data_IF_308879442326
#
_entry.id   IF_308879442326
#
_cell.length_a   1.000
_cell.length_b   1.000
_cell.length_c   1.000
_cell.angle_alpha   90.00
_cell.angle_beta   90.00
_cell.angle_gamma   90.00
#
_symmetry.space_group_name_H-M   'P 1'
#
loop_
_entity.id
_entity.type
_entity.pdbx_description
1 polymer ?
#
# COMPACT_ATOMS: atom_id res chain seq x y z
N UNK A 1 2.96 27.57 -9.15
CA UNK A 1 1.79 27.49 -9.11
C UNK A 1 0.98 26.90 -8.02
N UNK A 2 0.24 27.76 -7.26
CA UNK A 2 -0.02 26.69 -5.65
C UNK A 2 -0.99 26.19 -6.31
N UNK A 3 -1.96 26.34 -7.75
CA UNK A 3 -2.83 25.20 -7.85
C UNK A 3 -2.30 23.86 -8.80
N UNK A 4 -1.14 23.46 -8.42
CA UNK A 4 -0.98 22.57 -8.81
C UNK A 4 -1.04 21.67 -7.69
N UNK A 5 -1.29 19.79 -7.78
CA UNK A 5 -1.31 18.98 -6.60
C UNK A 5 0.12 19.13 -5.75
N UNK A 6 0.09 18.87 -4.37
CA UNK A 6 0.97 18.89 -4.05
C UNK A 6 2.23 17.99 -4.04
N UNK A 7 3.48 18.73 -4.84
CA UNK A 7 4.70 17.74 -5.17
C UNK A 7 5.08 17.25 -3.49
N UNK A 8 5.62 15.92 -3.84
CA UNK A 8 5.85 14.91 -2.56
C UNK A 8 7.25 15.75 -2.15
N UNK A 9 7.12 15.98 -0.58
CA UNK A 9 8.45 16.71 0.28
C UNK A 9 8.26 15.81 1.44
N UNK A 10 9.21 15.12 1.16
CA UNK A 10 9.93 14.32 2.37
C UNK A 10 9.59 15.12 3.44
N UNK A 11 10.94 15.94 3.47
CA UNK A 11 10.90 16.53 4.94
C UNK A 11 9.94 17.16 5.38
N UNK A 12 8.79 17.77 4.51
CA UNK A 12 7.08 18.34 5.16
C UNK A 12 6.82 16.90 5.86
N UNK A 13 6.76 15.97 4.59
CA UNK A 13 6.21 14.33 5.33
C UNK A 13 6.50 14.19 6.66
N UNK A 14 7.68 13.94 6.91
CA UNK A 14 8.60 13.35 8.14
C UNK A 14 8.57 14.26 9.10
N UNK A 15 8.10 16.10 9.02
CA UNK A 15 7.91 17.04 10.11
C UNK A 15 6.48 16.93 10.93
N UNK A 16 5.52 16.32 9.90
CA UNK A 16 3.86 15.80 10.50
C UNK A 16 4.31 14.53 10.69
N UNK A 17 4.62 13.55 10.47
CA UNK A 17 4.95 12.11 10.89
C UNK A 17 5.77 12.32 12.57
N UNK A 18 6.79 12.98 12.73
CA UNK A 18 7.23 13.31 13.96
C UNK A 18 6.12 14.05 15.12
N UNK A 19 6.01 14.89 14.42
CA UNK A 19 4.12 16.01 15.23
C UNK A 19 3.57 14.87 15.66
N UNK A 20 3.02 13.86 14.41
CA UNK A 20 1.79 13.08 15.09
C UNK A 20 2.44 11.84 16.35
N UNK A 21 3.85 11.06 16.04
CA UNK A 21 4.19 10.88 17.16
C UNK A 21 4.24 11.66 18.62
N UNK A 22 5.06 13.15 18.67
CA UNK A 22 5.02 13.90 19.76
C UNK A 22 3.54 13.96 19.91
N UNK A 23 3.07 14.00 19.24
CA UNK A 23 0.87 14.17 19.86
C UNK A 23 0.91 12.70 20.78
N UNK A 24 1.42 11.93 20.80
CA UNK A 24 0.80 9.95 21.05
C UNK A 24 0.41 9.65 20.47
N UNK A 25 0.91 9.82 18.97
CA UNK A 25 0.75 8.38 17.96
C UNK A 25 1.32 7.60 18.53
N UNK A 26 0.49 5.88 18.50
CA UNK A 26 1.23 4.64 18.51
C UNK A 26 1.11 4.06 17.45
N UNK A 27 0.96 4.26 16.39
CA UNK A 27 1.32 4.00 14.96
C UNK A 27 1.39 5.03 14.06
N UNK A 28 1.77 5.87 13.00
CA UNK A 28 1.50 6.12 11.73
C UNK A 28 1.90 5.87 10.28
N UNK A 29 0.87 5.94 9.89
CA UNK A 29 0.77 5.46 8.54
C UNK A 29 0.89 6.22 7.28
N UNK A 30 1.83 6.80 6.12
CA UNK A 30 1.77 7.10 5.11
C UNK A 30 1.09 6.93 4.27
N UNK A 31 -0.10 7.75 3.80
CA UNK A 31 -0.85 7.21 2.40
C UNK A 31 -0.03 8.39 1.45
N UNK A 32 -0.06 7.69 0.17
CA UNK A 32 0.51 8.86 -1.03
C UNK A 32 0.80 8.16 -1.73
N UNK A 33 0.18 9.66 -2.86
CA UNK A 33 0.25 9.59 -4.45
C UNK A 33 1.11 9.46 -5.10
N UNK A 34 2.21 8.51 -5.67
CA UNK A 34 3.13 8.56 -6.25
C UNK A 34 3.72 7.92 -6.90
N UNK A 35 3.12 6.65 -7.57
CA UNK A 35 3.74 5.85 -8.28
C UNK A 35 3.59 6.21 -9.57
N UNK A 36 4.34 5.71 -10.66
CA UNK A 36 3.96 5.43 -11.84
C UNK A 36 3.13 4.98 -12.51
N UNK A 37 2.03 4.99 -12.88
CA UNK A 37 0.95 4.70 -13.65
C UNK A 37 1.44 3.49 -14.41
N UNK A 38 0.67 2.58 -13.96
CA UNK A 38 0.01 1.50 -15.14
C UNK A 38 1.53 0.55 -15.25
N UNK A 39 2.40 0.21 -13.99
CA UNK A 39 3.34 -0.13 -13.23
C UNK A 39 3.41 -0.73 -11.99
N UNK A 40 3.33 -2.32 -11.80
CA UNK A 40 3.49 -3.16 -11.16
C UNK A 40 5.05 -2.89 -10.10
N UNK A 41 5.71 -2.75 -10.74
CA UNK A 41 7.44 -2.60 -10.02
C UNK A 41 7.22 -1.22 -9.62
N UNK A 42 7.70 -1.07 -8.84
CA UNK A 42 8.58 0.32 -8.06
C UNK A 42 9.27 0.96 -9.20
N UNK A 43 9.39 2.16 -9.20
CA UNK A 43 10.53 3.06 -9.67
C UNK A 43 11.81 3.02 -8.66
N UNK A 44 13.14 3.05 -9.11
CA UNK A 44 14.16 3.28 -7.73
C UNK A 44 13.73 4.69 -6.81
N UNK A 45 13.20 5.70 -7.57
CA UNK A 45 12.80 6.93 -7.33
C UNK A 45 11.57 6.92 -5.99
N UNK A 46 10.70 5.54 -6.25
CA UNK A 46 9.87 5.22 -5.48
C UNK A 46 10.19 4.29 -4.03
N UNK A 47 10.85 3.43 -4.37
CA UNK A 47 12.03 2.76 -3.46
C UNK A 47 12.73 3.72 -2.83
N UNK A 48 13.51 4.61 -3.15
CA UNK A 48 14.02 5.49 -2.15
C UNK A 48 13.64 6.35 -1.31
N UNK A 49 11.74 6.95 -2.04
CA UNK A 49 11.18 7.40 -1.10
C UNK A 49 10.35 6.92 0.10
N UNK A 50 10.27 5.60 -0.22
CA UNK A 50 9.79 4.48 0.77
C UNK A 50 10.82 4.46 1.77
N UNK A 51 12.03 4.02 1.09
CA UNK A 51 12.95 3.48 2.12
C UNK A 51 13.22 5.00 3.25
N UNK A 52 13.36 6.48 2.33
CA UNK A 52 13.87 7.55 3.47
C UNK A 52 12.14 7.75 4.57
N UNK A 53 11.15 7.42 3.94
CA UNK A 53 9.97 7.34 4.79
C UNK A 53 9.69 6.36 6.14
N UNK A 54 10.41 5.29 5.89
CA UNK A 54 10.47 4.64 7.06
C UNK A 54 11.50 4.65 7.35
N UNK A 55 12.81 4.42 7.23
CA UNK A 55 13.97 4.89 8.35
C UNK A 55 14.57 5.72 9.00
N UNK A 56 13.71 7.17 9.20
CA UNK A 56 13.54 8.01 9.90
C UNK A 56 12.82 7.57 11.00
N UNK A 57 11.92 6.39 11.56
CA UNK A 57 11.63 6.20 12.59
C UNK A 57 10.47 6.35 13.37
N UNK A 58 9.91 7.45 12.51
CA UNK A 58 8.52 8.08 12.97
C UNK A 58 7.37 7.20 11.94
N UNK A 59 7.72 6.68 10.95
CA UNK A 59 6.75 6.14 10.16
C UNK A 59 6.33 4.83 10.17
N UNK A 60 5.51 4.06 10.50
CA UNK A 60 5.34 2.31 10.44
C UNK A 60 5.24 1.69 9.42
N UNK A 61 3.97 2.73 8.43
CA UNK A 61 3.68 1.95 7.07
C UNK A 61 3.44 3.09 6.12
N UNK A 62 4.16 2.77 4.92
CA UNK A 62 3.64 4.02 4.16
C UNK A 62 2.97 2.60 2.54
N UNK A 63 2.30 3.64 2.26
CA UNK A 63 0.94 2.97 1.17
C UNK A 63 0.65 3.86 0.10
N UNK A 64 1.82 3.07 -1.15
CA UNK A 64 1.42 4.34 -1.95
C UNK A 64 0.24 3.94 -2.78
N UNK A 65 0.09 4.99 -4.15
CA UNK A 65 -1.44 4.96 -4.90
C UNK A 65 -0.84 5.67 -6.29
N UNK A 66 -1.43 5.62 -7.08
CA UNK A 66 -1.26 6.51 -8.71
C UNK A 66 -0.92 4.89 -9.60
N UNK A 67 -0.24 4.56 -8.81
CA UNK A 67 0.33 3.36 -10.37
C UNK A 67 -1.64 2.74 -11.02
N UNK A 68 -2.43 2.71 -10.23
CA UNK A 68 -3.33 2.10 -10.87
C UNK A 68 -3.44 0.40 -10.77
N UNK A 69 -2.47 0.64 -10.87
CA UNK A 69 -2.04 -1.77 -10.14
C UNK A 69 -1.64 -1.75 -8.99
N UNK A 70 -1.68 -3.39 -8.74
CA UNK A 70 -1.29 -4.13 -7.02
C UNK A 70 0.41 -3.97 -7.71
N UNK A 71 0.82 -3.32 -6.81
CA UNK A 71 2.25 -3.66 -6.22
C UNK A 71 2.82 -4.23 -5.25
N UNK A 72 3.93 -4.84 -4.90
CA UNK A 72 4.53 -5.55 -3.95
C UNK A 72 4.57 -4.64 -2.63
N UNK A 73 4.44 -5.67 -1.80
CA UNK A 73 4.28 -5.19 -0.25
C UNK A 73 5.93 -5.29 0.46
N UNK A 74 6.36 -5.17 0.71
CA UNK A 74 7.43 -5.61 1.31
C UNK A 74 7.91 -5.08 3.02
N UNK A 75 8.65 -5.59 3.40
CA UNK A 75 9.41 -4.91 4.63
C UNK A 75 10.43 -3.78 4.51
N UNK A 76 10.45 -2.97 5.40
CA UNK A 76 11.91 -1.98 5.30
C UNK A 76 12.04 -2.02 6.75
N UNK A 77 13.65 -2.52 7.05
CA UNK A 77 13.61 -3.24 8.60
C UNK A 77 12.74 -4.01 9.04
N UNK A 78 12.08 -3.12 10.43
CA UNK A 78 11.02 -4.05 11.06
C UNK A 78 9.41 -3.44 10.69
N UNK A 79 9.30 -2.31 9.22
CA UNK A 79 8.41 -1.55 9.15
C UNK A 79 7.73 -2.18 7.78
N UNK A 80 6.46 -2.20 7.10
CA UNK A 80 6.16 -2.73 6.14
C UNK A 80 6.14 -1.52 5.10
N UNK A 81 5.60 -1.95 3.92
CA UNK A 81 5.29 -0.68 2.99
C UNK A 81 4.19 -1.60 1.81
N UNK A 82 3.61 -1.27 1.22
CA UNK A 82 2.25 -1.49 -0.13
C UNK A 82 2.96 -0.52 -1.05
N UNK A 83 3.69 -0.66 -2.05
CA UNK A 83 3.78 -0.01 -3.23
C UNK A 83 2.61 0.47 -4.10
N UNK A 84 1.76 -0.73 -4.16
CA UNK A 84 0.28 0.21 -4.85
C UNK A 84 -1.00 -0.77 -4.24
N UNK A 85 -1.89 -0.81 -4.22
CA UNK A 85 -3.35 -1.44 -3.76
C UNK A 85 -4.03 -1.64 -4.90
N UNK A 86 -3.76 -0.86 -6.12
CA UNK A 86 -4.35 -1.30 -7.27
C UNK A 86 -5.74 -0.28 -6.97
N UNK A 87 -6.73 -0.12 -7.99
CA UNK A 87 -8.11 0.38 -7.60
C UNK A 87 -8.99 -0.10 -7.09
N UNK A 88 -9.76 0.54 -5.80
CA UNK A 88 -10.72 0.17 -4.83
C UNK A 88 -12.02 0.39 -5.64
N UNK A 89 -11.91 1.78 -6.30
CA UNK A 89 -13.36 1.49 -7.10
C UNK A 89 -12.87 2.46 -8.67
N UNK A 90 -12.94 2.05 -9.53
CA UNK A 90 -12.66 2.92 -10.97
C UNK A 90 -13.23 2.57 -12.02
N UNK A 91 -13.15 3.59 -12.85
CA UNK A 91 -14.01 3.53 -14.04
C UNK A 91 -12.91 3.40 -15.30
N UNK A 92 -11.55 3.00 -14.77
CA UNK A 92 -10.50 2.45 -15.75
C UNK A 92 -10.87 1.05 -16.17
N UNK A 93 -11.33 0.88 -17.15
CA UNK A 93 -12.02 -0.35 -17.55
C UNK A 93 -11.12 -0.87 -18.75
N UNK A 94 -9.89 0.30 -19.31
CA UNK A 94 -8.81 -0.02 -20.33
C UNK A 94 -8.29 -1.39 -20.51
N UNK A 95 -7.37 -1.88 -19.45
CA UNK A 95 -6.92 -2.66 -18.99
C UNK A 95 -7.40 -3.48 -18.05
N UNK A 96 -7.03 -5.05 -18.01
CA UNK A 96 -7.61 -5.85 -17.22
C UNK A 96 -7.21 -6.04 -15.70
N UNK A 97 -5.85 -5.69 -15.33
CA UNK A 97 -4.86 -5.07 -14.18
C UNK A 97 -5.36 -4.06 -13.38
N UNK A 98 -6.29 -3.03 -14.36
CA UNK A 98 -6.57 -1.49 -13.70
C UNK A 98 -7.65 -2.06 -13.35
N UNK A 99 -8.42 -3.52 -12.86
CA UNK A 99 -9.68 -3.33 -12.97
C UNK A 99 -9.29 -4.47 -11.13
N UNK A 100 -8.28 -4.57 -10.94
CA UNK A 100 -7.91 -4.79 -9.88
C UNK A 100 -7.25 -4.15 -8.67
N UNK A 101 -7.85 -4.55 -7.33
CA UNK A 101 -7.49 -3.87 -5.99
C UNK A 101 -6.92 -4.82 -4.93
N UNK A 102 -6.88 -4.51 -3.93
CA UNK A 102 -6.67 -5.20 -2.68
C UNK A 102 -7.13 -4.12 -1.62
N UNK A 103 -8.09 -4.83 -0.56
CA UNK A 103 -8.40 -4.52 0.48
C UNK A 103 -7.27 -5.18 1.61
N UNK A 104 -5.94 -4.13 2.30
CA UNK A 104 -5.24 -4.44 2.53
C UNK A 104 -5.57 -4.12 3.68
N UNK A 105 -4.88 -5.46 4.98
CA UNK A 105 -5.28 -5.24 6.52
C UNK A 105 -3.50 -5.12 7.23
N UNK A 106 -3.57 -4.77 7.79
CA UNK A 106 -2.23 -4.60 9.03
C UNK A 106 -2.52 -4.62 10.18
N UNK A 107 -2.15 -5.75 10.76
CA UNK A 107 -2.22 -6.26 12.00
C UNK A 107 -1.50 -5.55 13.25
N UNK A 108 -1.64 -5.03 13.63
CA UNK A 108 -1.18 -4.24 15.17
C UNK A 108 -0.63 -4.93 16.33
N UNK A 109 0.25 -5.08 17.00
CA UNK A 109 0.52 -5.96 18.30
C UNK A 109 1.60 -4.98 19.13
N UNK A 110 1.13 -4.65 20.68
CA UNK A 110 2.18 -4.15 21.37
C UNK A 110 3.38 -4.76 21.57
N UNK A 111 4.76 -4.57 21.28
CA UNK A 111 5.66 -5.67 22.00
C UNK A 111 5.91 -5.65 23.31
N UNK A 112 6.01 -4.97 24.22
CA UNK A 112 6.50 -4.39 25.13
C UNK A 112 7.00 -2.98 25.37
N UNK A 113 7.17 -2.33 24.21
CA UNK A 113 7.47 -0.79 24.12
C UNK A 113 7.24 -0.01 23.45
N UNK A 114 6.32 -0.61 22.10
CA UNK A 114 5.64 0.49 21.42
C UNK A 114 4.95 -0.84 20.22
N UNK A 115 3.69 -0.15 20.03
CA UNK A 115 2.45 -0.69 19.42
C UNK A 115 3.88 -0.96 17.57
N UNK A 116 3.27 -1.65 17.18
CA UNK A 116 3.85 -1.97 15.43
C UNK A 116 3.35 -3.06 14.59
N UNK A 117 3.27 -2.88 13.82
CA UNK A 117 2.68 -3.63 12.74
C UNK A 117 3.34 -5.02 12.53
N UNK A 118 2.57 -6.33 12.65
CA UNK A 118 3.32 -7.48 12.53
C UNK A 118 2.80 -8.69 11.95
N UNK A 119 1.96 -8.22 10.74
CA UNK A 119 1.66 -9.03 9.55
C UNK A 119 0.59 -8.68 8.78
N UNK A 120 0.30 -8.60 7.75
CA UNK A 120 -0.29 -7.87 6.58
C UNK A 120 -1.37 -9.01 6.54
N UNK A 121 -2.56 -8.77 5.46
CA UNK A 121 -3.43 -9.98 5.16
C UNK A 121 -3.89 -8.99 3.82
N UNK A 122 -4.47 -9.64 3.12
CA UNK A 122 -5.30 -9.39 2.16
C UNK A 122 -5.98 -10.34 1.26
N UNK A 123 -7.01 -9.39 0.84
CA UNK A 123 -8.08 -9.91 -0.10
C UNK A 123 -8.08 -9.07 -1.51
N UNK A 124 -7.95 -9.34 -2.34
CA UNK A 124 -7.49 -9.38 -3.56
C UNK A 124 -9.38 -8.85 -4.28
N UNK A 125 -9.35 -7.78 -4.68
CA UNK A 125 -10.60 -7.38 -5.54
C UNK A 125 -10.84 -7.38 -6.69
N UNK A 126 -12.12 -6.69 -7.31
CA UNK A 126 -12.36 -6.71 -9.16
C UNK A 126 -12.85 -5.76 -9.31
N UNK A 127 -12.82 -4.47 -9.80
CA UNK A 127 -14.22 -4.01 -10.28
C UNK A 127 -15.21 -4.32 -11.87
N UNK A 128 -16.28 -4.78 -11.27
CA UNK A 128 -16.53 -5.05 -12.58
C UNK A 128 -17.52 -4.37 -13.45
N UNK A 129 -17.02 -4.66 -14.88
CA UNK A 129 -17.51 -3.50 -15.99
C UNK A 129 -19.16 -3.54 -15.98
N UNK A 130 -19.72 -1.90 -15.85
CA UNK A 130 -21.25 -1.75 -16.01
C UNK A 130 -21.92 -1.90 -14.72
N UNK A 131 -22.01 -2.82 -13.76
CA UNK A 131 -21.95 -2.14 -12.49
C UNK A 131 -21.57 -1.01 -11.29
N UNK A 132 -20.16 -1.00 -11.74
CA UNK A 132 -18.96 -0.60 -10.76
C UNK A 132 -18.85 -1.28 -9.88
N UNK A 133 -19.29 -2.24 -9.05
CA UNK A 133 -19.43 -3.08 -8.22
C UNK A 133 -18.43 -3.79 -7.94
N UNK A 134 -17.36 -3.69 -6.60
CA UNK A 134 -15.99 -4.41 -6.12
C UNK A 134 -16.71 -5.65 -5.43
N UNK A 135 -16.39 -6.98 -5.60
CA UNK A 135 -15.89 -8.07 -5.76
C UNK A 135 -14.78 -8.80 -5.17
N UNK A 136 -14.85 -9.83 -4.08
CA UNK A 136 -13.71 -10.36 -3.92
C UNK A 136 -13.58 -11.02 -5.20
N UNK A 137 -11.76 -11.41 -5.25
CA UNK A 137 -11.20 -12.19 -6.57
C UNK A 137 -11.59 -13.72 -5.84
N UNK A 138 -11.79 -14.46 -6.79
CA UNK A 138 -11.70 -16.13 -6.32
C UNK A 138 -10.25 -16.35 -6.69
N UNK A 139 -9.99 -17.62 -5.75
CA UNK A 139 -8.52 -18.63 -5.95
C UNK A 139 -8.04 -18.70 -6.98
N UNK A 140 -8.85 -19.55 -7.77
CA UNK A 140 -8.92 -19.86 -8.88
C UNK A 140 -8.75 -18.88 -10.08
N UNK A 141 -8.76 -17.96 -10.26
CA UNK A 141 -8.76 -16.96 -11.14
C UNK A 141 -6.92 -16.26 -11.72
N UNK A 142 -6.76 -16.11 -12.43
CA UNK A 142 -5.37 -15.39 -13.16
C UNK A 142 -5.38 -14.09 -12.21
N UNK A 143 -6.62 -13.46 -12.03
CA UNK A 143 -6.47 -11.96 -11.45
C UNK A 143 -5.85 -12.47 -9.93
N UNK A 144 -6.15 -13.43 -9.01
CA UNK A 144 -5.86 -13.67 -8.06
C UNK A 144 -4.54 -14.28 -7.98
N UNK A 145 -3.60 -14.75 -8.75
CA UNK A 145 -2.48 -15.19 -8.97
C UNK A 145 -1.89 -13.79 -9.60
N UNK A 146 -2.54 -13.19 -10.27
CA UNK A 146 -1.17 -11.59 -10.59
C UNK A 146 -1.40 -10.70 -9.30
N UNK A 147 -2.50 -10.58 -8.66
CA UNK A 147 -3.05 -9.68 -7.36
C UNK A 147 -1.75 -10.44 -6.52
N UNK A 148 -1.78 -11.48 -5.94
CA UNK A 148 -0.99 -12.14 -4.84
C UNK A 148 0.47 -12.55 -5.09
N UNK A 149 0.48 -12.68 -6.49
CA UNK A 149 1.95 -12.38 -6.91
C UNK A 149 2.71 -11.47 -7.28
N UNK A 150 2.15 -10.20 -7.22
CA UNK A 150 3.03 -8.49 -7.35
C UNK A 150 3.17 -8.44 -6.04
N UNK A 151 1.74 -8.45 -4.80
CA UNK A 151 2.20 -8.51 -3.58
C UNK A 151 3.23 -9.26 -2.71
N UNK A 152 3.30 -10.49 -3.34
CA UNK A 152 4.29 -11.21 -2.32
C UNK A 152 5.85 -11.19 -3.13
N UNK A 153 5.92 -10.28 -4.43
CA UNK A 153 7.07 -10.43 -5.04
C UNK A 153 8.02 -9.66 -4.24
N UNK A 154 8.33 -9.25 -3.33
CA UNK A 154 9.61 -8.82 -2.73
C UNK A 154 9.75 -9.59 -1.07
N UNK A 155 8.97 -10.65 -1.24
CA UNK A 155 9.52 -11.34 0.08
C UNK A 155 8.79 -11.24 1.08
N UNK A 156 7.39 -10.48 0.95
CA UNK A 156 6.81 -10.05 2.58
C UNK A 156 5.86 -11.68 2.36
N UNK A 157 5.36 -12.34 3.63
CA UNK A 157 4.54 -13.30 3.66
C UNK A 157 3.06 -12.80 3.76
N UNK A 158 1.97 -12.77 2.15
CA UNK A 158 0.56 -12.00 2.52
C UNK A 158 0.05 -13.11 3.63
N UNK A 159 -0.77 -13.02 4.66
CA UNK A 159 -1.33 -13.98 5.17
C UNK A 159 -2.99 -13.86 4.30
N UNK A 160 -3.73 -15.15 4.35
CA UNK A 160 -4.94 -14.53 4.03
C UNK A 160 -5.82 -14.38 5.17
N UNK A 161 -6.64 -13.18 4.77
CA UNK A 161 -7.42 -12.55 5.40
C UNK A 161 -8.27 -13.80 5.84
N UNK A 162 -8.72 -13.72 6.95
CA UNK A 162 -10.00 -14.63 7.83
C UNK A 162 -10.39 -13.68 9.03
N UNK A 163 -11.85 -13.45 8.16
CA UNK A 163 -12.98 -12.77 8.99
C UNK A 163 -13.16 -13.38 10.78
N UNK A 164 -13.18 -12.82 11.79
CA UNK A 164 -13.22 -13.29 12.73
C UNK A 164 -15.01 -13.76 13.22
#
# INVERSE_FOLDING_TARGET
>A
QDWMAQRIDIDRILEVASSARRSGADLVVVSIHCCTEYRTEPTPQQVEIFDALIRNGWVDLVVGHHSHLVGPAAEIGDEFVFYGLGNLLSGQLHRTDTREGVLAFATARWTGARWRFTGLSAVPTWVESGSYSVVPVSEETESFERTMGALGSYGVVMERYQPD
#
